data_IF_330793469069
#
_entry.id   IF_330793469069
#
_cell.length_a   1.000
_cell.length_b   1.000
_cell.length_c   1.000
_cell.angle_alpha   90.00
_cell.angle_beta   90.00
_cell.angle_gamma   90.00
#
_symmetry.space_group_name_H-M   'P 1'
#
loop_
_entity.id
_entity.type
_entity.pdbx_description
1 polymer ?
#
# COMPACT_ATOMS: atom_id res chain seq x y z
N UNK A 1 0.47 1.78 -6.85
CA UNK A 1 1.40 2.57 -6.19
C UNK A 1 1.37 1.49 -4.84
N UNK A 2 0.22 2.28 -4.37
CA UNK A 2 0.93 1.75 -2.60
C UNK A 2 0.71 0.52 -2.15
N UNK A 3 0.02 -0.61 -2.92
CA UNK A 3 0.60 -2.32 -2.01
C UNK A 3 2.15 -2.76 -2.88
N UNK A 4 2.08 -2.03 -4.06
CA UNK A 4 3.88 -2.36 -4.66
C UNK A 4 4.61 -1.93 -3.93
N UNK A 5 4.85 -0.78 -3.24
CA UNK A 5 5.78 -0.25 -2.03
C UNK A 5 5.77 -0.84 -1.04
N UNK A 6 4.64 -1.25 -0.57
CA UNK A 6 4.49 -2.19 0.58
C UNK A 6 5.15 -3.23 0.51
N UNK A 7 4.93 -4.19 -0.67
CA UNK A 7 5.26 -5.50 -0.76
C UNK A 7 7.20 -5.16 -0.72
N UNK A 8 7.54 -4.21 -1.94
CA UNK A 8 9.09 -3.97 -2.12
C UNK A 8 10.16 -3.82 -0.73
N UNK A 9 9.20 -3.02 0.33
CA UNK A 9 9.65 -2.58 1.45
C UNK A 9 9.97 -3.81 1.93
N UNK A 10 8.37 -4.62 2.39
CA UNK A 10 8.91 -6.60 2.77
C UNK A 10 10.00 -6.84 1.94
N UNK A 11 10.04 -7.05 0.70
CA UNK A 11 11.14 -7.67 0.21
C UNK A 11 12.08 -7.60 0.39
N UNK A 12 12.32 -6.49 0.20
CA UNK A 12 13.98 -5.87 0.37
C UNK A 12 14.37 -5.85 1.85
N UNK A 13 13.60 -5.58 2.76
CA UNK A 13 13.54 -5.67 4.45
C UNK A 13 13.86 -7.14 5.07
N UNK A 14 13.06 -8.24 4.15
CA UNK A 14 13.05 -9.80 4.59
C UNK A 14 11.76 -9.53 5.97
N UNK A 15 11.13 -8.69 5.72
CA UNK A 15 9.79 -8.91 6.58
C UNK A 15 8.56 -9.21 6.00
N UNK A 16 7.82 -9.33 6.55
CA UNK A 16 6.26 -9.86 6.28
C UNK A 16 5.61 -8.50 6.71
N UNK A 17 5.25 -7.78 5.25
CA UNK A 17 4.34 -6.63 4.96
C UNK A 17 2.73 -6.99 5.03
N UNK A 18 2.10 -5.77 5.28
CA UNK A 18 1.04 -6.46 4.59
C UNK A 18 0.05 -4.77 4.44
N UNK A 19 -1.06 -4.81 3.10
CA UNK A 19 -1.83 -3.31 3.16
C UNK A 19 -3.13 -4.24 3.12
N UNK A 20 -3.94 -3.26 3.90
CA UNK A 20 -5.25 -3.20 3.75
C UNK A 20 -5.59 -1.70 3.46
N UNK A 21 -6.18 -1.50 2.48
CA UNK A 21 -7.18 -0.71 1.83
C UNK A 21 -8.52 -0.67 1.95
N UNK A 22 -8.78 0.28 2.05
CA UNK A 22 -10.64 0.66 2.84
C UNK A 22 -11.12 1.90 1.80
N UNK A 23 -11.49 1.97 0.71
CA UNK A 23 -12.22 2.87 0.27
C UNK A 23 -13.70 2.97 0.65
N UNK A 24 -14.07 4.40 1.15
CA UNK A 24 -15.51 4.47 1.53
C UNK A 24 -15.96 5.48 1.27
N UNK A 25 -17.00 4.72 0.36
CA UNK A 25 -18.00 5.65 -1.08
C UNK A 25 -18.61 6.80 -0.04
N UNK A 26 -18.60 7.77 -0.60
CA UNK A 26 -19.55 8.65 -0.04
C UNK A 26 -18.89 9.61 1.20
N UNK A 27 -17.47 9.51 1.32
CA UNK A 27 -16.94 10.49 2.37
C UNK A 27 -15.32 10.98 1.51
N UNK A 28 -14.81 12.08 2.15
CA UNK A 28 -14.01 12.93 1.87
C UNK A 28 -13.08 13.05 2.65
N UNK A 29 -11.88 13.30 2.28
CA UNK A 29 -10.35 13.62 3.41
C UNK A 29 -10.83 14.68 4.47
N UNK A 30 -9.90 13.47 5.33
CA UNK A 30 -10.48 14.52 6.77
C UNK A 30 -11.89 14.06 7.61
N UNK A 31 -12.72 13.31 6.88
CA UNK A 31 -13.87 12.69 7.41
C UNK A 31 -13.75 11.50 8.04
N UNK A 32 -14.20 11.10 9.10
CA UNK A 32 -13.98 9.79 9.68
C UNK A 32 -14.89 8.68 9.57
N UNK A 33 -14.45 7.19 9.34
CA UNK A 33 -15.27 6.47 8.98
C UNK A 33 -15.19 5.16 10.27
N UNK A 34 -16.28 5.03 10.76
CA UNK A 34 -16.46 4.10 12.09
C UNK A 34 -16.86 2.71 11.08
N UNK A 35 -16.03 1.66 11.24
CA UNK A 35 -16.00 -0.48 11.22
C UNK A 35 -16.76 -0.82 12.04
N UNK A 36 -16.91 -0.12 13.62
CA UNK A 36 -18.11 -0.19 14.74
C UNK A 36 -17.01 -1.93 15.27
N UNK A 37 -17.27 -2.07 16.95
CA UNK A 37 -16.39 -3.22 17.67
C UNK A 37 -15.03 -3.06 17.38
N UNK A 38 -14.60 -4.06 17.37
CA UNK A 38 -13.17 -4.63 17.25
C UNK A 38 -12.08 -3.53 16.47
N UNK A 39 -12.69 -3.28 14.96
CA UNK A 39 -12.42 -2.53 14.32
C UNK A 39 -12.19 -1.19 14.34
N UNK A 40 -13.26 -0.62 15.44
CA UNK A 40 -13.00 0.81 15.76
C UNK A 40 -12.99 2.12 14.42
N UNK A 41 -12.24 3.16 14.55
CA UNK A 41 -12.78 3.92 13.51
C UNK A 41 -11.22 4.73 12.98
N UNK A 42 -11.50 5.05 11.63
CA UNK A 42 -10.14 5.74 10.96
C UNK A 42 -10.86 6.65 10.05
N UNK A 43 -9.17 8.02 10.29
CA UNK A 43 -9.75 9.22 9.27
C UNK A 43 -9.41 8.79 7.59
N UNK A 44 -10.52 9.30 6.97
CA UNK A 44 -9.86 9.16 5.52
C UNK A 44 -9.04 9.61 5.48
N UNK A 45 -8.04 9.22 4.44
CA UNK A 45 -6.17 9.86 4.49
C UNK A 45 -6.40 10.25 3.17
N UNK A 46 -5.88 11.10 2.46
CA UNK A 46 -5.57 12.09 1.27
C UNK A 46 -4.88 10.53 0.03
N UNK A 47 -4.95 10.38 -0.79
CA UNK A 47 -4.06 9.69 -1.39
C UNK A 47 -3.40 10.60 -2.39
N UNK A 48 -2.31 10.37 -3.47
CA UNK A 48 -1.57 10.96 -4.41
C UNK A 48 -2.40 11.15 -5.39
N UNK A 49 -2.97 12.04 -6.23
CA UNK A 49 -3.29 12.21 -7.50
C UNK A 49 -2.49 11.94 -9.19
N UNK A 50 -0.83 11.71 -8.25
CA UNK A 50 -0.09 11.63 -9.62
C UNK A 50 -0.63 9.77 -9.94
N UNK A 51 -0.92 9.76 -11.41
CA UNK A 51 -1.17 7.94 -11.95
C UNK A 51 0.26 6.97 -12.26
N UNK A 52 -0.28 5.88 -11.73
CA UNK A 52 0.84 5.24 -11.33
C UNK A 52 0.88 4.29 -12.68
N UNK A 53 -0.35 4.14 -13.22
CA UNK A 53 -0.95 3.22 -14.46
C UNK A 53 0.11 2.81 -15.33
N UNK A 54 0.99 3.73 -15.71
CA UNK A 54 2.05 3.21 -16.67
C UNK A 54 3.23 1.94 -16.31
N UNK A 55 3.21 2.37 -14.65
CA UNK A 55 4.17 1.50 -14.20
C UNK A 55 3.33 0.34 -13.53
N UNK A 56 1.73 0.29 -13.25
CA UNK A 56 1.60 -1.25 -13.09
C UNK A 56 1.09 -1.58 -14.30
N UNK A 57 0.56 -1.41 -14.95
CA UNK A 57 0.28 -1.85 -16.42
C UNK A 57 1.85 -2.67 -17.36
N UNK A 58 2.91 -2.38 -16.99
CA UNK A 58 4.22 -2.59 -17.14
C UNK A 58 4.14 -4.02 -17.11
N UNK A 59 3.65 -4.76 -16.07
CA UNK A 59 3.24 -6.35 -15.67
C UNK A 59 4.46 -6.87 -15.48
N UNK A 60 4.67 -8.19 -15.67
CA UNK A 60 5.74 -9.06 -15.35
C UNK A 60 6.05 -9.42 -14.10
N UNK A 61 7.68 -9.95 -13.73
CA UNK A 61 7.96 -10.59 -11.99
C UNK A 61 9.26 -9.15 -12.14
N UNK A 62 8.85 -8.91 -10.74
CA UNK A 62 9.97 -7.60 -10.13
C UNK A 62 11.06 -9.31 -9.52
N UNK A 63 12.09 -9.16 -9.88
CA UNK A 63 13.09 -10.52 -9.51
C UNK A 63 13.27 -9.88 -8.16
N UNK A 64 14.08 -11.31 -6.96
CA UNK A 64 14.51 -11.34 -6.15
C UNK A 64 15.60 -10.11 -5.70
N UNK A 65 15.73 -9.60 -4.85
CA UNK A 65 16.81 -8.79 -4.49
C UNK A 65 17.77 -9.51 -4.41
N UNK A 66 19.07 -8.77 -4.70
CA UNK A 66 21.11 -9.55 -4.94
C UNK A 66 20.61 -9.65 -3.27
N UNK A 67 21.38 -10.77 -2.39
CA UNK A 67 21.30 -10.83 -1.30
C UNK A 67 23.22 -10.85 -1.06
N UNK A 68 23.94 -10.40 -2.27
CA UNK A 68 25.59 -10.85 -2.46
C UNK A 68 26.04 -9.57 -1.94
N UNK A 69 25.30 -8.25 -1.60
CA UNK A 69 26.12 -7.23 -1.07
C UNK A 69 25.92 -6.95 0.55
N UNK A 70 25.60 -8.11 1.30
CA UNK A 70 25.88 -8.13 2.13
C UNK A 70 26.77 -8.65 2.98
N UNK A 71 27.93 -8.28 2.90
CA UNK A 71 29.30 -9.00 3.73
C UNK A 71 29.51 -8.57 4.76
#
# INVERSE_FOLDING_TARGET
GIIADEAAIGMVNHKTTATRLIPVVGKTVGEQVEFGGLLGRAPIMRVNSFSCEKFIRRGGRVPAPIHSFKN
#
